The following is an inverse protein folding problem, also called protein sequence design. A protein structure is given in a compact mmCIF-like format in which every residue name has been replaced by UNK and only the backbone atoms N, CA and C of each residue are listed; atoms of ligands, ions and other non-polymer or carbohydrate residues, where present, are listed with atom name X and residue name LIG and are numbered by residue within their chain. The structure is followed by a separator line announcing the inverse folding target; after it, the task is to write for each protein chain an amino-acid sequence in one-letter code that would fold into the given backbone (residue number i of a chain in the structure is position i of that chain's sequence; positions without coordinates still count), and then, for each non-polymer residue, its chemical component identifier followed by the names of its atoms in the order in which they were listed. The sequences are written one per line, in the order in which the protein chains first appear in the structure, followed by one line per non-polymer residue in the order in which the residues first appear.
data_IF_669647687203
#
_entry.id   IF_669647687203
#
_cell.length_a   1.000
_cell.length_b   1.000
_cell.length_c   1.000
_cell.angle_alpha   90.00
_cell.angle_beta   90.00
_cell.angle_gamma   90.00
#
_symmetry.space_group_name_H-M   'P 1'
#
loop_
_entity.id
_entity.type
_entity.pdbx_description
1 polymer ?
#
# COMPACT_ATOMS: atom_id res chain seq x y z
N UNK A 1 0.20 -36.75 -24.12
CA UNK A 1 0.81 -35.73 -24.19
C UNK A 1 0.26 -34.30 -23.68
N UNK A 2 0.85 -34.33 -22.78
CA UNK A 2 0.49 -32.56 -22.36
C UNK A 2 1.67 -31.83 -22.19
N UNK A 3 1.02 -30.68 -23.27
CA UNK A 3 2.05 -29.59 -23.57
C UNK A 3 2.52 -29.06 -22.53
N UNK A 4 3.37 -29.19 -21.96
CA UNK A 4 4.01 -27.62 -21.23
C UNK A 4 4.31 -26.61 -21.21
N UNK A 5 3.46 -25.89 -21.37
CA UNK A 5 3.68 -24.12 -21.91
C UNK A 5 4.95 -23.92 -21.24
N UNK A 6 5.74 -23.56 -21.67
CA UNK A 6 6.91 -22.94 -21.13
C UNK A 6 6.45 -21.57 -21.42
N UNK A 7 6.00 -20.81 -20.29
CA UNK A 7 6.36 -18.92 -20.93
C UNK A 7 7.37 -18.52 -20.56
N UNK A 8 8.42 -18.32 -21.75
CA UNK A 8 9.61 -17.89 -21.49
C UNK A 8 9.19 -15.98 -21.00
N UNK A 9 9.52 -16.23 -20.10
CA UNK A 9 9.44 -14.72 -19.40
C UNK A 9 10.40 -13.72 -20.26
N UNK A 10 10.12 -11.95 -20.52
CA UNK A 10 11.40 -11.52 -21.40
C UNK A 10 12.32 -11.30 -20.13
N UNK A 11 13.80 -11.93 -21.11
CA UNK A 11 14.87 -11.39 -19.63
C UNK A 11 15.29 -10.05 -19.00
N UNK A 12 14.36 -8.72 -19.56
CA UNK A 12 14.43 -7.51 -18.86
C UNK A 12 13.12 -7.17 -18.20
N UNK A 13 12.27 -8.19 -18.52
CA UNK A 13 11.15 -7.87 -17.63
C UNK A 13 11.66 -7.29 -15.72
N UNK A 14 10.69 -7.00 -14.93
CA UNK A 14 10.84 -6.88 -13.46
C UNK A 14 10.17 -8.07 -12.93
N UNK A 15 9.53 -8.95 -14.02
CA UNK A 15 8.86 -10.30 -13.27
C UNK A 15 10.37 -11.47 -13.29
N UNK A 16 10.95 -11.05 -14.15
CA UNK A 16 12.12 -12.17 -14.42
C UNK A 16 13.15 -11.87 -13.66
N UNK A 17 13.45 -10.68 -12.78
CA UNK A 17 14.09 -9.76 -11.98
C UNK A 17 14.12 -10.87 -10.52
N UNK A 18 12.11 -10.51 -10.21
CA UNK A 18 11.74 -10.77 -9.16
C UNK A 18 11.79 -12.45 -8.79
N UNK A 19 11.51 -12.95 -10.35
CA UNK A 19 11.77 -14.86 -10.14
C UNK A 19 12.95 -15.25 -10.34
N UNK A 20 14.05 -14.37 -10.47
CA UNK A 20 15.61 -14.69 -10.46
C UNK A 20 15.66 -14.55 -8.69
N UNK A 21 15.51 -13.56 -8.05
CA UNK A 21 15.29 -12.90 -6.57
C UNK A 21 14.89 -14.09 -6.10
N UNK A 22 13.73 -14.80 -6.24
CA UNK A 22 13.28 -15.53 -5.68
C UNK A 22 13.47 -17.21 -5.78
N UNK A 23 14.47 -17.14 -6.64
CA UNK A 23 14.68 -18.84 -7.00
C UNK A 23 13.98 -19.40 -7.89
N UNK A 24 12.93 -18.66 -8.41
CA UNK A 24 12.31 -19.72 -9.57
C UNK A 24 12.77 -19.65 -11.14
N UNK A 25 13.62 -19.35 -11.19
CA UNK A 25 13.86 -19.34 -12.50
C UNK A 25 14.58 -20.79 -12.78
N UNK A 26 14.64 -21.49 -14.27
CA UNK A 26 14.88 -22.67 -14.31
C UNK A 26 16.62 -22.48 -14.42
N UNK A 27 17.27 -23.69 -14.17
CA UNK A 27 18.79 -23.48 -14.00
C UNK A 27 19.73 -22.80 -15.54
N UNK A 28 19.11 -22.81 -16.21
CA UNK A 28 19.53 -22.26 -17.52
C UNK A 28 19.00 -21.07 -17.56
N UNK A 29 17.94 -20.44 -16.72
CA UNK A 29 18.22 -19.31 -17.32
C UNK A 29 18.69 -18.57 -15.79
N UNK A 30 18.60 -19.00 -14.89
CA UNK A 30 19.33 -18.46 -13.65
C UNK A 30 21.15 -18.75 -14.53
N UNK A 31 21.40 -19.43 -15.35
CA UNK A 31 23.23 -19.35 -15.21
C UNK A 31 23.18 -17.67 -16.58
N UNK A 32 22.07 -17.74 -17.16
CA UNK A 32 21.90 -16.61 -18.57
C UNK A 32 21.75 -15.35 -17.80
N UNK A 33 21.00 -15.26 -16.24
CA UNK A 33 20.75 -14.06 -15.45
C UNK A 33 22.15 -13.93 -14.62
N UNK A 34 23.05 -14.71 -14.21
CA UNK A 34 24.15 -14.33 -13.98
C UNK A 34 25.30 -14.05 -14.87
N UNK A 35 25.46 -14.93 -15.81
CA UNK A 35 25.91 -13.99 -17.01
C UNK A 35 25.80 -12.22 -17.48
N UNK A 36 24.14 -12.09 -17.27
CA UNK A 36 23.96 -10.78 -17.49
C UNK A 36 24.45 -9.99 -16.66
N UNK A 37 24.84 -10.54 -15.11
CA UNK A 37 25.07 -9.30 -14.30
C UNK A 37 26.33 -8.98 -14.20
N UNK A 38 27.03 -10.30 -15.08
CA UNK A 38 28.28 -9.36 -15.04
C UNK A 38 28.53 -8.31 -16.56
N UNK A 39 27.88 -8.19 -18.02
CA UNK A 39 27.95 -7.74 -18.54
C UNK A 39 26.85 -6.61 -19.22
N UNK A 40 25.72 -6.19 -17.94
CA UNK A 40 24.77 -5.50 -18.15
C UNK A 40 25.09 -4.73 -16.59
N UNK A 41 24.86 -3.66 -16.87
CA UNK A 41 25.02 -2.66 -15.58
C UNK A 41 23.75 -2.27 -14.97
N UNK A 42 22.62 -2.12 -16.00
CA UNK A 42 21.67 -1.64 -15.94
C UNK A 42 20.92 -2.88 -15.31
N UNK A 43 21.00 -3.93 -15.35
CA UNK A 43 20.14 -5.01 -15.06
C UNK A 43 20.93 -5.68 -13.47
N UNK A 44 21.91 -5.03 -13.64
CA UNK A 44 22.56 -5.28 -11.80
C UNK A 44 22.29 -3.75 -11.08
N UNK A 45 22.30 -2.77 -11.90
CA UNK A 45 21.67 -1.92 -10.57
C UNK A 45 19.87 -1.83 -10.22
N UNK A 46 18.93 -2.66 -11.08
CA UNK A 46 17.64 -2.91 -11.31
C UNK A 46 17.64 -4.12 -9.78
N UNK A 47 18.66 -4.99 -10.07
CA UNK A 47 18.53 -6.14 -8.99
C UNK A 47 19.03 -5.93 -7.72
N UNK A 48 20.03 -5.02 -7.64
CA UNK A 48 20.12 -4.07 -5.90
C UNK A 48 19.21 -3.46 -5.78
N UNK A 49 18.64 -2.74 -6.11
CA UNK A 49 17.23 -1.93 -5.66
C UNK A 49 16.47 -3.09 -5.30
N UNK A 50 15.99 -4.13 -6.20
CA UNK A 50 15.18 -5.12 -5.76
C UNK A 50 15.35 -5.87 -4.78
N UNK A 51 16.58 -6.10 -4.80
CA UNK A 51 17.14 -7.20 -3.30
C UNK A 51 17.45 -6.40 -2.52
N UNK A 52 17.31 -5.06 -2.43
CA UNK A 52 17.57 -3.93 -0.75
C UNK A 52 15.74 -3.70 -0.29
N UNK A 53 15.22 -3.87 -1.19
CA UNK A 53 13.58 -3.91 -0.78
C UNK A 53 13.48 -4.83 -0.16
N UNK A 54 13.76 -6.43 -0.99
CA UNK A 54 13.42 -7.51 -0.29
C UNK A 54 14.11 -7.20 0.96
N UNK A 55 15.32 -6.79 1.64
CA UNK A 55 16.26 -7.08 2.70
C UNK A 55 15.28 -6.10 3.73
N UNK A 56 15.28 -5.45 3.28
CA UNK A 56 13.97 -3.91 3.97
C UNK A 56 12.63 -4.46 4.66
N UNK A 57 11.79 -5.24 3.61
CA UNK A 57 10.74 -5.87 4.24
C UNK A 57 11.15 -6.60 5.17
N UNK A 58 12.25 -8.00 4.75
CA UNK A 58 12.43 -9.13 5.79
C UNK A 58 12.62 -8.27 7.04
N UNK A 59 13.26 -7.22 6.99
CA UNK A 59 14.34 -6.63 8.53
C UNK A 59 12.61 -5.67 9.06
N UNK A 60 12.12 -5.25 8.49
CA UNK A 60 10.68 -5.10 9.03
C UNK A 60 9.61 -5.80 9.62
N UNK A 61 9.56 -7.00 8.91
CA UNK A 61 9.12 -8.63 9.58
C UNK A 61 9.68 -9.11 10.63
N UNK A 62 10.76 -9.00 10.72
CA UNK A 62 12.17 -9.44 11.67
C UNK A 62 11.63 -10.14 13.23
N UNK A 63 10.55 -9.06 13.08
CA UNK A 63 10.35 -8.76 15.37
C UNK A 63 8.95 -9.23 14.99
N UNK A 64 8.17 -9.53 14.35
CA UNK A 64 6.65 -10.62 14.50
C UNK A 64 6.76 -11.66 15.21
N UNK A 65 6.39 -11.66 15.94
CA UNK A 65 5.96 -13.21 16.75
C UNK A 65 6.18 -14.13 15.68
N UNK A 66 6.30 -15.23 16.15
CA UNK A 66 5.95 -16.16 14.92
C UNK A 66 4.91 -16.95 15.06
N UNK A 67 4.41 -16.78 13.56
CA UNK A 67 2.65 -16.60 13.38
C UNK A 67 2.93 -18.71 14.09
N UNK A 68 1.74 -18.21 15.37
CA UNK A 68 1.07 -19.32 15.80
C UNK A 68 1.29 -20.62 14.93
N UNK A 69 2.22 -21.47 15.15
CA UNK A 69 2.78 -22.61 14.78
C UNK A 69 1.41 -23.60 15.00
N UNK A 70 0.99 -24.32 14.08
CA UNK A 70 0.46 -25.41 13.97
C UNK A 70 0.22 -26.51 15.00
N UNK A 71 0.15 -26.44 16.19
CA UNK A 71 -0.13 -27.26 17.76
C UNK A 71 -0.60 -28.62 17.14
N UNK A 72 0.58 -29.40 16.75
CA UNK A 72 0.06 -30.57 16.10
C UNK A 72 -1.00 -31.06 17.32
N UNK A 73 -2.12 -31.77 16.52
CA UNK A 73 -3.24 -32.08 17.26
C UNK A 73 -2.49 -33.66 17.38
N UNK A 74 -2.21 -33.67 19.02
CA UNK A 74 -1.25 -34.98 19.32
C UNK A 74 -3.10 -35.84 19.56
N UNK A 75 -3.16 -36.47 18.89
CA UNK A 75 -4.26 -37.33 18.92
C UNK A 75 -4.06 -38.49 20.61
N UNK A 76 -5.10 -38.00 21.44
CA UNK A 76 -5.18 -38.37 22.73
C UNK A 76 -6.08 -40.34 22.27
N UNK A 77 -4.94 -41.19 22.01
CA UNK A 77 -5.42 -42.53 22.26
C UNK A 77 -5.36 -42.74 23.38
N UNK A 78 -6.80 -43.52 24.11
CA UNK A 78 -6.86 -44.27 25.12
C UNK A 78 -7.72 -43.34 26.29
N UNK A 79 -8.84 -43.27 26.36
CA UNK A 79 -10.01 -43.43 27.73
C UNK A 79 -10.92 -43.82 26.90
N UNK A 80 -11.56 -44.85 27.57
CA UNK A 80 -12.62 -46.10 27.82
C UNK A 80 -13.82 -45.25 27.00
N UNK A 81 -14.74 -45.47 27.04
CA UNK A 81 -16.09 -45.26 26.15
C UNK A 81 -16.95 -45.18 27.05
N UNK A 82 -16.80 -45.00 28.72
CA UNK A 82 -17.94 -44.76 30.00
C UNK A 82 -18.21 -43.63 30.10
N UNK A 83 -17.43 -42.61 29.99
CA UNK A 83 -17.27 -41.05 30.71
C UNK A 83 -17.88 -40.23 29.56
N UNK A 84 -17.53 -40.20 27.91
CA UNK A 84 -17.54 -39.68 26.78
C UNK A 84 -19.47 -38.90 26.53
N UNK A 85 -20.16 -39.08 26.95
CA UNK A 85 -21.56 -38.83 26.80
C UNK A 85 -21.70 -37.14 27.68
N UNK A 86 -20.79 -36.99 28.96
CA UNK A 86 -21.27 -35.65 29.54
C UNK A 86 -19.92 -34.74 29.10
N UNK A 87 -18.76 -35.08 28.79
CA UNK A 87 -17.91 -34.48 28.42
C UNK A 87 -18.02 -34.07 27.04
N UNK A 88 -18.65 -35.10 26.24
CA UNK A 88 -18.99 -34.31 24.62
C UNK A 88 -19.96 -33.53 24.56
N UNK A 89 -21.48 -32.89 25.41
CA UNK A 89 -22.20 -32.38 25.72
C UNK A 89 -21.56 -30.94 26.09
N UNK A 90 -20.08 -30.76 27.20
CA UNK A 90 -19.86 -29.76 27.49
C UNK A 90 -19.09 -29.00 26.25
N UNK A 91 -18.28 -30.04 25.39
CA UNK A 91 -17.15 -29.54 24.38
C UNK A 91 -18.51 -29.00 23.16
N UNK A 92 -19.57 -29.65 22.90
CA UNK A 92 -20.31 -29.25 21.98
C UNK A 92 -20.84 -27.38 22.55
N UNK A 93 -21.42 -27.47 23.76
CA UNK A 93 -21.82 -25.96 24.68
C UNK A 93 -20.60 -25.04 24.38
N UNK A 94 -19.23 -25.28 24.41
CA UNK A 94 -18.53 -24.12 24.45
C UNK A 94 -17.88 -24.09 23.09
N UNK A 95 -18.24 -25.26 21.95
CA UNK A 95 -17.76 -24.79 20.77
C UNK A 95 -19.03 -23.93 20.07
N UNK A 96 -20.20 -24.36 20.77
CA UNK A 96 -21.65 -23.48 20.06
C UNK A 96 -21.53 -21.94 20.39
N UNK A 97 -20.81 -21.96 21.80
CA UNK A 97 -20.61 -20.62 22.43
C UNK A 97 -19.81 -19.62 22.12
N UNK A 98 -18.35 -20.82 21.61
CA UNK A 98 -17.15 -19.80 20.79
C UNK A 98 -17.40 -19.29 19.45
N UNK A 99 -17.93 -20.32 18.63
CA UNK A 99 -18.79 -20.12 17.44
C UNK A 99 -19.65 -18.63 17.38
N UNK A 100 -20.76 -19.00 18.55
CA UNK A 100 -21.62 -17.94 18.63
C UNK A 100 -21.01 -16.82 18.58
N UNK A 101 -20.49 -16.84 19.69
CA UNK A 101 -19.38 -15.38 20.08
C UNK A 101 -18.52 -15.13 18.97
N UNK A 102 -17.65 -15.79 18.08
CA UNK A 102 -17.35 -15.42 17.50
C UNK A 102 -17.74 -14.79 16.20
N UNK A 103 -19.03 -15.02 15.87
CA UNK A 103 -19.64 -14.70 14.82
C UNK A 103 -20.30 -13.89 15.10
N UNK A 104 -20.46 -13.65 16.57
CA UNK A 104 -21.14 -11.70 16.78
C UNK A 104 -20.25 -10.87 16.98
N UNK A 105 -19.09 -11.21 16.97
CA UNK A 105 -18.11 -10.32 17.51
C UNK A 105 -17.03 -10.28 15.73
N UNK A 106 -17.11 -11.59 15.14
CA UNK A 106 -16.89 -10.82 13.50
C UNK A 106 -17.77 -10.09 13.25
N UNK A 107 -19.22 -9.73 12.99
CA UNK A 107 -20.33 -9.08 12.31
C UNK A 107 -19.80 -7.42 13.33
N UNK A 108 -19.40 -7.79 14.06
CA UNK A 108 -19.48 -6.34 15.28
C UNK A 108 -17.94 -6.07 14.60
N UNK A 109 -16.97 -6.47 14.32
CA UNK A 109 -15.95 -6.05 13.98
C UNK A 109 -15.47 -5.69 12.79
N UNK A 110 -16.50 -6.28 11.68
CA UNK A 110 -16.21 -6.02 10.44
C UNK A 110 -16.77 -4.58 10.30
N UNK A 111 -17.76 -4.05 10.99
CA UNK A 111 -18.27 -2.44 10.11
C UNK A 111 -17.68 -1.57 11.33
N UNK A 112 -16.13 -1.15 11.15
CA UNK A 112 -15.82 0.13 11.73
C UNK A 112 -16.71 1.16 11.31
N UNK A 113 -17.29 1.71 12.26
CA UNK A 113 -18.10 2.76 12.00
C UNK A 113 -17.16 4.27 11.12
N UNK A 114 -15.67 4.23 11.42
CA UNK A 114 -14.94 4.94 10.32
C UNK A 114 -15.35 5.02 8.54
N UNK A 115 -15.38 3.65 8.25
CA UNK A 115 -15.77 3.86 6.82
C UNK A 115 -17.09 3.84 6.32
N UNK A 116 -17.81 3.90 7.21
CA UNK A 116 -19.60 4.13 6.43
C UNK A 116 -19.34 5.91 6.43
N UNK A 117 -18.39 6.51 6.88
CA UNK A 117 -18.26 8.17 6.95
C UNK A 117 -17.68 8.66 5.82
N UNK A 118 -16.78 7.45 5.06
CA UNK A 118 -16.48 7.62 4.19
C UNK A 118 -17.41 7.75 2.89
N UNK A 119 -18.45 7.21 2.84
CA UNK A 119 -19.24 7.56 2.04
C UNK A 119 -19.51 8.48 0.95
N UNK A 120 -18.33 9.46 0.66
CA UNK A 120 -18.22 10.13 0.04
C UNK A 120 -17.25 9.99 -1.43
N UNK A 121 -16.31 8.95 -0.98
CA UNK A 121 -15.65 8.12 -2.40
C UNK A 121 -16.28 8.04 -3.28
N UNK A 122 -15.95 8.55 -4.62
CA UNK A 122 -16.54 7.63 -5.88
C UNK A 122 -15.99 6.21 -5.88
N UNK A 123 -17.44 5.56 -6.65
CA UNK A 123 -16.42 4.21 -7.08
C UNK A 123 -15.40 3.65 -7.65
N UNK A 124 -14.88 3.01 -6.91
CA UNK A 124 -13.43 2.08 -7.53
C UNK A 124 -12.56 2.77 -6.57
N UNK A 125 -12.40 3.63 -5.48
CA UNK A 125 -11.59 4.01 -4.50
C UNK A 125 -11.73 3.23 -3.09
N UNK A 126 -10.58 2.67 -3.05
CA UNK A 126 -10.51 1.85 -1.81
C UNK A 126 -9.81 2.45 -0.56
N UNK A 127 -10.88 2.84 0.19
CA UNK A 127 -9.93 3.30 1.72
C UNK A 127 -9.23 2.77 2.29
N UNK A 128 -7.38 2.68 3.01
CA UNK A 128 -6.81 1.91 3.35
C UNK A 128 -6.53 2.32 5.02
N UNK A 129 -6.53 1.93 6.19
CA UNK A 129 -6.17 2.62 7.31
C UNK A 129 -5.21 1.92 8.18
N UNK A 130 -4.14 1.62 8.90
CA UNK A 130 -3.59 0.53 9.48
C UNK A 130 -3.56 0.95 11.17
N UNK A 131 -3.76 2.34 11.34
CA UNK A 131 -4.40 2.48 12.62
C UNK A 131 -5.71 1.92 13.19
N UNK A 132 -5.45 1.52 14.40
CA UNK A 132 -7.09 0.51 15.51
C UNK A 132 -8.25 1.91 15.29
N UNK A 133 -7.77 2.93 15.42
CA UNK A 133 -8.55 4.50 15.47
C UNK A 133 -7.86 5.23 13.98
N UNK A 134 -9.42 5.35 13.45
CA UNK A 134 -9.15 6.18 12.17
C UNK A 134 -10.39 7.31 12.51
N UNK A 135 -9.68 8.18 11.70
CA UNK A 135 -10.30 9.60 11.84
C UNK A 135 -10.88 9.73 10.37
N UNK A 136 -11.89 9.68 10.23
CA UNK A 136 -12.66 9.87 8.41
C UNK A 136 -12.27 11.18 8.23
N UNK A 137 -12.19 12.21 8.94
CA UNK A 137 -11.86 12.95 8.62
C UNK A 137 -10.30 13.73 7.81
N UNK A 138 -9.51 13.12 7.83
CA UNK A 138 -8.36 12.89 8.35
C UNK A 138 -7.77 11.99 6.50
N UNK A 139 -7.14 12.15 5.61
CA UNK A 139 -7.03 12.00 4.46
C UNK A 139 -6.28 11.97 3.50
N UNK A 140 -5.35 10.96 3.07
CA UNK A 140 -3.90 11.13 2.48
C UNK A 140 -4.38 10.51 0.70
N UNK A 141 -4.30 11.22 -0.16
CA UNK A 141 -4.75 11.34 -1.74
C UNK A 141 -2.98 10.73 -2.25
N UNK A 142 -3.38 9.88 -3.04
CA UNK A 142 -1.63 9.34 -3.77
C UNK A 142 -1.98 9.57 -4.44
N UNK A 143 -0.93 10.04 -5.76
CA UNK A 143 -1.46 10.10 -7.04
C UNK A 143 0.23 9.87 -7.18
N UNK A 144 0.47 9.13 -8.34
CA UNK A 144 1.71 8.39 -9.22
C UNK A 144 2.18 8.32 -10.64
N UNK A 145 0.72 9.04 -11.03
CA UNK A 145 0.42 9.09 -12.73
C UNK A 145 0.53 10.60 -12.94
N UNK A 146 1.14 10.78 -14.13
CA UNK A 146 1.58 11.39 -15.23
C UNK A 146 -0.43 12.11 -16.21
N UNK A 147 -1.20 10.97 -15.83
CA UNK A 147 -2.43 11.25 -17.09
C UNK A 147 -3.35 12.05 -16.78
N UNK A 148 -3.88 13.37 -17.56
CA UNK A 148 -4.23 14.61 -16.94
C UNK A 148 -5.46 13.97 -16.54
N UNK A 149 -6.40 12.58 -16.84
CA UNK A 149 -7.57 12.33 -16.73
C UNK A 149 -7.20 12.54 -14.77
N UNK A 150 -6.58 11.88 -14.43
CA UNK A 150 -6.14 11.35 -12.70
C UNK A 150 -5.42 12.86 -12.11
N UNK A 151 -4.65 13.21 -12.85
CA UNK A 151 -4.01 14.71 -12.40
C UNK A 151 -5.63 15.54 -12.10
N UNK A 152 -6.93 15.72 -12.92
CA UNK A 152 -7.86 16.36 -12.64
C UNK A 152 -9.03 15.16 -11.55
N UNK A 153 -8.51 14.24 -11.14
CA UNK A 153 -9.54 13.44 -10.35
C UNK A 153 -9.03 13.31 -8.89
N UNK A 154 -7.37 13.80 -8.79
CA UNK A 154 -6.89 13.64 -7.57
C UNK A 154 -7.68 15.45 -6.60
N UNK A 155 -7.45 16.29 -7.66
CA UNK A 155 -8.06 18.03 -7.84
C UNK A 155 -9.56 17.59 -7.02
N UNK A 156 -10.60 17.09 -7.99
CA UNK A 156 -11.73 17.21 -7.98
C UNK A 156 -12.16 16.04 -6.69
N UNK A 157 -11.42 15.20 -6.62
CA UNK A 157 -11.63 13.95 -5.13
C UNK A 157 -11.50 15.26 -3.74
N UNK A 158 -10.12 15.58 -3.86
CA UNK A 158 -9.85 16.91 -2.64
C UNK A 158 -10.62 17.79 -2.22
N UNK A 159 -11.06 18.07 -3.31
CA UNK A 159 -11.98 19.43 -3.16
C UNK A 159 -13.94 19.03 -2.79
N UNK A 160 -14.18 17.98 -3.05
CA UNK A 160 -14.95 17.87 -2.64
C UNK A 160 -15.32 16.99 -1.16
N UNK A 161 -14.17 16.65 -0.35
CA UNK A 161 -13.94 15.84 0.53
C UNK A 161 -14.20 17.22 1.36
N UNK A 162 -13.29 18.11 1.12
CA UNK A 162 -13.20 19.63 1.52
C UNK A 162 -14.21 20.02 2.15
N UNK A 163 -15.10 20.38 0.66
CA UNK A 163 -16.61 20.45 1.12
C UNK A 163 -17.35 19.90 1.61
N UNK A 164 -17.26 18.75 1.90
CA UNK A 164 -18.40 18.15 2.72
C UNK A 164 -18.16 17.98 3.64
N UNK A 165 -16.98 18.24 4.23
CA UNK A 165 -16.25 17.85 5.64
C UNK A 165 -16.00 19.04 6.76
N UNK A 166 -15.69 20.72 5.65
CA UNK A 166 -15.44 22.19 5.82
C UNK A 166 -14.10 22.13 7.02
N UNK A 167 -14.32 22.79 8.13
CA UNK A 167 -13.21 22.74 8.55
C UNK A 167 -12.39 21.51 9.53
N UNK A 168 -13.35 20.46 9.95
CA UNK A 168 -12.84 19.25 10.06
C UNK A 168 -12.29 18.36 9.52
N UNK A 169 -12.41 18.61 8.46
CA UNK A 169 -11.99 17.64 7.14
C UNK A 169 -9.80 17.96 7.21
N UNK A 170 -8.71 17.44 6.77
CA UNK A 170 -8.39 17.46 6.67
C UNK A 170 -7.34 16.36 5.36
N UNK A 171 -7.28 17.12 4.10
CA UNK A 171 -6.62 16.60 3.05
C UNK A 171 -5.06 16.92 2.52
N UNK A 172 -4.32 15.67 2.52
CA UNK A 172 -2.69 15.92 2.09
C UNK A 172 -3.16 15.08 0.58
N UNK A 173 -2.46 15.61 -0.28
CA UNK A 173 -2.38 15.13 -1.56
C UNK A 173 -0.74 14.78 -2.01
N UNK A 174 -0.17 13.45 -1.58
CA UNK A 174 0.89 13.24 -1.86
C UNK A 174 1.11 12.30 -3.38
N UNK A 175 1.98 12.92 -4.01
CA UNK A 175 2.73 12.90 -5.22
C UNK A 175 4.45 12.35 -5.28
N UNK A 176 4.26 11.15 -6.08
CA UNK A 176 5.73 10.85 -6.30
C UNK A 176 5.38 10.55 -8.30
N UNK A 177 6.83 9.88 -8.32
CA UNK A 177 7.01 9.43 -9.65
C UNK A 177 6.64 10.58 -10.76
N UNK A 178 5.55 10.04 -11.62
CA UNK A 178 4.83 10.40 -12.43
C UNK A 178 3.71 12.03 -12.35
N UNK A 179 3.36 11.57 -10.71
CA UNK A 179 2.64 12.10 -10.25
C UNK A 179 2.83 13.71 -9.82
N UNK A 180 4.24 13.97 -10.03
CA UNK A 180 4.44 14.92 -9.79
C UNK A 180 4.72 16.00 -10.72
N UNK A 181 4.21 16.00 -11.78
CA UNK A 181 3.92 16.84 -12.78
C UNK A 181 2.86 17.29 -12.02
N UNK A 182 2.01 16.83 -11.00
CA UNK A 182 0.86 18.22 -10.98
C UNK A 182 1.50 19.13 -10.02
N UNK A 183 2.75 19.05 -9.71
CA UNK A 183 2.99 20.22 -8.79
C UNK A 183 4.34 21.29 -9.24
N UNK A 184 4.88 20.57 -10.71
CA UNK A 184 6.24 21.07 -11.27
C UNK A 184 5.47 22.33 -11.58
N UNK A 185 6.22 23.95 -11.68
CA UNK A 185 5.87 24.93 -12.05
C UNK A 185 5.56 24.53 -14.11
N UNK A 186 6.56 24.20 -15.00
CA UNK A 186 6.72 23.83 -15.96
C UNK A 186 5.72 22.84 -16.62
N UNK A 187 5.63 21.94 -15.84
CA UNK A 187 4.21 20.76 -16.36
C UNK A 187 3.07 20.39 -15.64
N UNK A 188 3.04 21.02 -14.47
CA UNK A 188 1.44 21.28 -14.11
C UNK A 188 0.53 21.74 -14.85
N UNK A 189 -0.51 21.43 -15.76
CA UNK A 189 -1.89 22.27 -16.22
C UNK A 189 -2.79 22.76 -15.00
N UNK A 190 -2.64 22.61 -14.14
CA UNK A 190 -3.61 23.01 -12.79
C UNK A 190 -3.04 23.84 -11.95
N UNK A 191 -2.16 25.00 -12.35
CA UNK A 191 -1.42 25.33 -11.45
C UNK A 191 -2.29 26.92 -10.70
N UNK A 192 -3.09 26.92 -11.20
CA UNK A 192 -4.08 28.22 -11.17
C UNK A 192 -5.01 27.80 -10.55
N UNK A 193 -5.60 26.62 -10.56
CA UNK A 193 -6.17 25.68 -9.57
C UNK A 193 -6.23 25.38 -8.42
N UNK A 194 -4.83 24.50 -8.12
CA UNK A 194 -4.08 24.59 -6.95
C UNK A 194 -4.06 25.67 -6.32
N UNK A 195 -3.56 26.72 -6.81
CA UNK A 195 -3.23 27.89 -6.18
C UNK A 195 -4.44 28.71 -5.39
N UNK A 196 -5.48 28.59 -6.01
CA UNK A 196 -7.19 29.09 -5.66
C UNK A 196 -7.48 27.76 -4.98
N UNK A 197 -7.54 26.78 -4.84
CA UNK A 197 -7.66 25.52 -3.87
C UNK A 197 -6.75 25.82 -2.29
N UNK A 198 -5.23 26.10 -2.69
CA UNK A 198 -4.55 26.71 -1.35
C UNK A 198 -4.88 27.66 -0.09
N UNK A 199 -5.39 28.69 -1.07
CA UNK A 199 -5.92 30.08 -0.25
C UNK A 199 -7.34 29.26 0.47
N UNK A 200 -8.19 28.95 -0.39
CA UNK A 200 -9.65 28.69 -0.21
C UNK A 200 -9.53 27.58 1.46
N UNK A 201 -8.87 26.99 0.89
CA UNK A 201 -8.90 25.41 1.81
C UNK A 201 -6.99 25.72 2.82
N UNK A 202 -7.06 25.70 3.65
CA UNK A 202 -6.03 25.99 4.61
C UNK A 202 -5.52 24.82 5.15
N UNK A 203 -6.20 23.85 5.29
CA UNK A 203 -6.75 22.47 5.35
C UNK A 203 -6.63 21.64 4.77
N UNK A 204 -5.64 22.00 3.32
CA UNK A 204 -5.20 21.47 2.03
C UNK A 204 -3.74 21.64 2.67
N UNK A 205 -2.77 20.30 2.43
CA UNK A 205 -1.42 20.19 2.01
C UNK A 205 -0.89 19.47 0.60
N UNK A 206 -0.15 20.37 -0.32
CA UNK A 206 0.61 19.38 -1.39
C UNK A 206 1.80 19.28 -1.14
N UNK A 207 2.10 17.71 -1.14
CA UNK A 207 3.70 16.84 -0.89
C UNK A 207 4.45 16.12 -1.85
N UNK A 208 5.33 16.85 -2.42
CA UNK A 208 5.74 15.98 -3.37
C UNK A 208 7.14 15.64 -2.68
N UNK A 209 7.53 14.57 -3.27
CA UNK A 209 8.25 13.33 -3.05
C UNK A 209 9.54 13.94 -3.21
N UNK A 210 10.32 13.92 -1.79
CA UNK A 210 11.69 14.49 -2.15
C UNK A 210 12.66 13.23 -3.04
N UNK A 211 12.68 12.03 -2.85
CA UNK A 211 13.61 11.07 -3.53
C UNK A 211 13.20 11.10 -4.89
N UNK A 212 12.14 11.43 -5.67
CA UNK A 212 11.64 11.94 -6.67
C UNK A 212 12.21 12.95 -7.67
N UNK A 213 11.98 14.01 -6.50
CA UNK A 213 13.10 15.64 -6.93
C UNK A 213 14.36 15.12 -6.91
N UNK A 214 15.21 14.40 -6.43
CA UNK A 214 16.42 14.76 -6.11
C UNK A 214 16.90 13.48 -7.36
N UNK A 215 15.47 12.68 -7.37
CA UNK A 215 15.79 11.59 -9.37
C UNK A 215 15.95 12.58 -10.48
N UNK A 216 15.15 13.09 -10.81
CA UNK A 216 14.84 13.68 -11.58
C UNK A 216 16.37 14.84 -11.84
N UNK A 217 15.99 15.40 -10.52
CA UNK A 217 17.30 16.60 -10.66
C UNK A 217 19.08 15.88 -11.14
N UNK A 218 19.19 14.92 -10.48
CA UNK A 218 19.75 13.96 -11.13
C UNK A 218 20.27 13.28 -12.85
N UNK A 219 19.04 13.25 -13.01
CA UNK A 219 18.58 12.90 -14.49
C UNK A 219 18.94 14.52 -15.68
N UNK A 220 19.24 15.54 -14.80
CA UNK A 220 19.59 16.80 -15.11
C UNK A 220 18.03 17.52 -15.70
N UNK A 221 16.96 17.00 -14.91
CA UNK A 221 15.80 17.52 -15.25
C UNK A 221 15.61 19.15 -14.40
N UNK A 222 15.11 20.20 -14.74
CA UNK A 222 15.23 21.35 -13.60
C UNK A 222 13.76 20.77 -12.73
N UNK A 223 13.52 20.94 -11.75
CA UNK A 223 12.55 20.56 -10.39
C UNK A 223 12.08 21.91 -9.91
N UNK A 224 11.75 22.83 -10.57
CA UNK A 224 11.06 23.90 -10.18
C UNK A 224 9.61 23.57 -9.56
N UNK A 225 9.05 23.62 -8.05
CA UNK A 225 7.93 22.99 -7.66
C UNK A 225 7.03 24.42 -7.50
N UNK A 226 5.80 24.42 -7.54
CA UNK A 226 4.86 24.78 -7.37
C UNK A 226 5.20 26.10 -5.99
N UNK A 227 5.04 26.92 -5.24
CA UNK A 227 5.09 28.09 -4.28
C UNK A 227 3.89 26.76 -2.92
N UNK A 228 2.48 26.42 -3.34
CA UNK A 228 2.38 25.35 -2.68
C UNK A 228 2.76 24.09 -1.97
N UNK A 229 3.38 23.59 -2.74
CA UNK A 229 4.06 22.17 -2.35
C UNK A 229 5.14 22.15 -1.28
N UNK A 230 4.94 21.67 -0.32
CA UNK A 230 5.96 20.96 1.05
C UNK A 230 6.79 19.34 0.47
N UNK A 231 7.80 19.60 0.35
CA UNK A 231 8.72 18.48 -0.12
C UNK A 231 8.75 17.75 1.00
N UNK A 232 8.39 16.23 0.91
CA UNK A 232 9.30 15.51 1.83
C UNK A 232 10.21 14.46 1.92
N UNK A 233 11.02 13.67 2.60
CA UNK A 233 11.96 12.99 2.57
C UNK A 233 11.59 11.54 1.37
N UNK A 234 10.35 11.18 1.97
CA UNK A 234 9.65 10.26 0.94
C UNK A 234 7.80 9.92 0.88
N UNK A 235 7.72 10.19 -0.19
CA UNK A 235 5.97 9.91 0.06
C UNK A 235 5.53 8.68 0.60
N UNK A 236 6.36 7.37 0.69
CA UNK A 236 5.71 6.08 1.22
C UNK A 236 6.55 6.38 2.64
N UNK A 237 7.22 7.24 2.96
CA UNK A 237 7.61 7.44 4.70
C UNK A 237 6.03 8.14 5.14
N UNK A 238 6.31 9.28 4.57
CA UNK A 238 5.26 10.29 4.73
C UNK A 238 3.54 9.60 4.71
N UNK A 239 3.33 8.93 3.58
CA UNK A 239 2.16 8.17 3.51
C UNK A 239 2.08 7.36 5.17
N UNK A 240 2.94 6.74 5.38
CA UNK A 240 2.74 5.55 6.60
C UNK A 240 2.63 6.24 7.51
N UNK A 241 3.50 7.59 7.92
CA UNK A 241 3.32 8.02 9.04
C UNK A 241 1.76 8.47 9.56
N UNK A 242 1.22 9.40 8.63
CA UNK A 242 0.25 9.06 8.61
C UNK A 242 -1.34 8.70 8.76
N UNK A 243 -0.62 7.17 7.97
CA UNK A 243 -1.93 6.30 8.50
C UNK A 243 -1.41 5.68 10.10
N UNK A 244 -0.26 6.04 10.58
CA UNK A 244 0.21 5.27 11.99
C UNK A 244 -0.43 6.27 12.80
N UNK A 245 -1.18 7.84 12.28
CA UNK A 245 -1.58 8.71 13.20
C UNK A 245 -3.15 8.64 13.00
N UNK A 246 -3.65 7.60 12.12
CA UNK A 246 -5.24 7.25 12.20
C UNK A 246 -5.82 8.05 10.86
N UNK A 247 -4.82 8.39 9.63
CA UNK A 247 -5.38 8.54 9.01
C UNK A 247 -5.67 8.18 7.95
N UNK A 248 -6.52 8.06 6.72
CA UNK A 248 -6.83 7.31 5.27
C UNK A 248 -6.26 7.29 4.40
N UNK A 249 -6.23 6.45 3.83
CA UNK A 249 -5.18 6.78 3.00
C UNK A 249 -6.37 5.87 1.43
N UNK A 250 -5.84 6.96 0.48
CA UNK A 250 -6.44 6.32 -0.82
C UNK A 250 -6.05 6.58 -1.82
N UNK A 251 -5.58 5.81 -2.94
CA UNK A 251 -4.85 5.89 -4.33
C UNK A 251 -6.08 6.29 -4.93
N UNK A 252 -5.45 7.52 -5.64
CA UNK A 252 -6.18 7.89 -7.44
C UNK A 252 -5.49 7.37 -8.63
#
# INVERSE_FOLDING_TARGET
MSGSTHHTVDPVSDEYLHAFLDGELAADEQERALLRLELDGDFKHRLCEARGLKEWVKGAYADLPPAYGRRGFRAFAGTSFASVGRQALAAWILLAMGAGSGWLAHDGAAKAPAFDRLAGLPDGYRPVALAGQVDPDKIVLHLDSSEPNRLAAVLDLAERLLNQRGERGQVKIVVNSFGLNLLRQETSPFKTRIGSMAARHPNLEFIACGQTVARLSREGAVVDLLPQARVANSAIGEILERMQQGWVYVKV
#
